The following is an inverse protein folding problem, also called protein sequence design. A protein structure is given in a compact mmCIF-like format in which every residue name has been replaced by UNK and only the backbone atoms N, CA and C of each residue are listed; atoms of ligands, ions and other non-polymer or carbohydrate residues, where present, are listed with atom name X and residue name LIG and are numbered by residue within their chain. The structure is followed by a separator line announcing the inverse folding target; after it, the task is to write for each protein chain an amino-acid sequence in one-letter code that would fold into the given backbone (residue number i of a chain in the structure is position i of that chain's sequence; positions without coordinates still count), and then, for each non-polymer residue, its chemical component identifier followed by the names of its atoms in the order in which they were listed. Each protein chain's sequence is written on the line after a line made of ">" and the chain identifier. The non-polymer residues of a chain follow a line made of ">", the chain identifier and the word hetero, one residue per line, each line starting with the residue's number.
data_IF_169866665570
#
_entry.id   IF_169866665570
#
_cell.length_a   1.000
_cell.length_b   1.000
_cell.length_c   1.000
_cell.angle_alpha   90.00
_cell.angle_beta   90.00
_cell.angle_gamma   90.00
#
_symmetry.space_group_name_H-M   'P 1'
#
loop_
_entity.id
_entity.type
_entity.pdbx_description
1 polymer ?
#
# COMPACT_ATOMS: atom_id res chain seq x y z
N UNK A 1 11.47 29.33 -60.92
CA UNK A 1 10.59 28.04 -60.50
C UNK A 1 11.07 26.71 -60.20
N UNK A 2 12.67 26.36 -60.61
CA UNK A 2 12.57 25.19 -59.77
C UNK A 2 12.86 25.11 -58.56
N UNK A 3 14.24 26.09 -58.04
CA UNK A 3 14.21 25.98 -56.56
C UNK A 3 13.30 26.41 -55.58
N UNK A 4 12.02 27.31 -55.40
CA UNK A 4 11.06 27.22 -54.96
C UNK A 4 10.01 26.09 -54.58
N UNK A 5 9.92 25.40 -55.65
CA UNK A 5 9.68 24.07 -55.35
C UNK A 5 9.88 23.04 -55.06
N UNK A 6 11.30 23.23 -54.70
CA UNK A 6 12.22 22.02 -53.87
C UNK A 6 12.52 22.52 -52.45
N UNK A 7 12.25 23.76 -52.03
CA UNK A 7 12.60 24.25 -50.81
C UNK A 7 11.14 24.13 -50.52
N UNK A 8 9.82 24.10 -51.04
CA UNK A 8 8.34 23.80 -50.39
C UNK A 8 8.62 21.87 -50.17
N UNK A 9 8.93 21.09 -50.65
CA UNK A 9 8.86 19.94 -50.71
C UNK A 9 9.83 19.38 -49.44
N UNK A 10 10.63 20.09 -49.30
CA UNK A 10 11.74 19.81 -48.02
C UNK A 10 11.27 20.76 -46.90
N UNK A 11 10.35 21.42 -46.99
CA UNK A 11 9.80 22.06 -45.47
C UNK A 11 8.37 21.22 -45.23
N UNK A 12 7.87 20.73 -46.40
CA UNK A 12 6.75 19.92 -46.29
C UNK A 12 7.34 18.34 -45.76
N UNK A 13 8.46 18.05 -45.69
CA UNK A 13 9.02 16.65 -45.38
C UNK A 13 9.57 16.84 -44.03
N UNK A 14 10.08 18.13 -43.83
CA UNK A 14 10.71 18.52 -42.22
C UNK A 14 9.07 18.33 -41.55
N UNK A 15 7.96 19.57 -41.77
CA UNK A 15 6.69 19.42 -40.71
C UNK A 15 6.15 18.07 -40.87
N UNK A 16 6.04 17.13 -41.89
CA UNK A 16 5.72 15.64 -42.00
C UNK A 16 6.52 14.90 -40.59
N UNK A 17 8.01 14.83 -40.54
CA UNK A 17 9.17 14.56 -39.90
C UNK A 17 8.49 14.87 -38.37
N UNK A 18 8.41 16.22 -37.75
CA UNK A 18 8.31 17.08 -36.69
C UNK A 18 6.82 16.29 -36.26
N UNK A 19 5.79 15.88 -36.98
CA UNK A 19 4.66 15.30 -36.97
C UNK A 19 4.66 14.10 -36.55
N UNK A 20 5.27 13.25 -37.15
CA UNK A 20 5.36 11.64 -36.67
C UNK A 20 6.62 11.43 -35.37
N UNK A 21 7.73 12.73 -35.52
CA UNK A 21 8.12 12.12 -34.02
C UNK A 21 7.15 12.60 -33.01
N UNK A 22 6.17 13.79 -33.02
CA UNK A 22 5.28 14.54 -31.84
C UNK A 22 4.55 13.15 -31.46
N UNK A 23 3.51 12.42 -32.66
CA UNK A 23 2.60 11.45 -31.93
C UNK A 23 4.35 10.48 -31.37
N UNK A 24 4.82 9.64 -31.59
CA UNK A 24 6.01 9.04 -31.60
C UNK A 24 6.53 9.47 -29.72
N UNK A 25 6.59 10.52 -29.59
CA UNK A 25 6.88 11.18 -28.54
C UNK A 25 5.50 11.07 -27.12
N UNK A 26 4.45 11.38 -28.02
CA UNK A 26 3.11 11.38 -27.11
C UNK A 26 2.64 9.59 -26.38
N UNK A 27 2.77 8.62 -27.76
CA UNK A 27 2.72 7.32 -27.09
C UNK A 27 3.42 6.91 -26.31
N UNK A 28 5.22 6.80 -26.29
CA UNK A 28 5.85 6.63 -25.53
C UNK A 28 5.54 7.58 -23.85
N UNK A 29 5.14 8.79 -23.95
CA UNK A 29 4.93 9.19 -22.88
C UNK A 29 3.85 8.68 -22.34
N UNK A 30 2.49 8.28 -22.85
CA UNK A 30 1.38 7.74 -22.65
C UNK A 30 1.97 5.82 -21.80
N UNK A 31 2.37 5.60 -22.75
CA UNK A 31 3.41 3.68 -22.61
C UNK A 31 4.09 3.84 -21.52
N UNK A 32 4.85 4.95 -21.07
CA UNK A 32 4.94 5.35 -19.86
C UNK A 32 4.85 5.42 -18.35
N UNK A 33 3.13 6.12 -18.13
CA UNK A 33 2.80 6.76 -17.78
C UNK A 33 1.78 5.45 -17.14
N UNK A 34 1.35 4.75 -18.02
CA UNK A 34 0.84 3.11 -17.48
C UNK A 34 2.03 2.64 -16.84
N UNK A 35 3.21 2.11 -17.60
CA UNK A 35 4.13 1.64 -17.24
C UNK A 35 3.95 2.17 -15.83
N UNK A 36 4.32 3.18 -15.57
CA UNK A 36 4.38 4.19 -13.92
C UNK A 36 3.40 3.78 -12.87
N UNK A 37 1.79 3.78 -13.32
CA UNK A 37 0.93 3.45 -12.72
C UNK A 37 1.22 1.93 -12.25
N UNK A 38 1.03 1.39 -13.22
CA UNK A 38 1.05 -0.32 -12.95
C UNK A 38 2.15 -0.63 -11.81
N UNK A 39 3.41 0.34 -11.85
CA UNK A 39 4.39 0.03 -10.90
C UNK A 39 4.34 0.41 -9.64
N UNK A 40 3.15 1.50 -9.47
CA UNK A 40 2.89 1.75 -7.99
C UNK A 40 1.67 1.18 -7.25
N UNK A 41 1.16 0.19 -7.46
CA UNK A 41 0.17 -0.61 -6.80
C UNK A 41 -0.13 -2.18 -6.70
N UNK A 42 -0.87 -2.96 -5.85
CA UNK A 42 -0.56 -4.49 -6.26
C UNK A 42 -1.49 -4.71 -6.41
N UNK A 43 -1.19 -5.47 -8.18
CA UNK A 43 -2.41 -6.13 -9.03
C UNK A 43 -3.51 -7.01 -8.42
N UNK A 44 -2.91 -7.35 -7.05
CA UNK A 44 -3.96 -8.21 -6.20
C UNK A 44 -5.17 -7.48 -5.20
N UNK A 45 -4.82 -6.73 -4.96
CA UNK A 45 -5.85 -5.68 -4.02
C UNK A 45 -5.95 -4.48 -4.27
N UNK A 46 -5.37 -3.96 -5.43
CA UNK A 46 -5.39 -2.50 -6.38
C UNK A 46 -4.70 -1.26 -5.00
N UNK A 47 -4.37 -1.68 -4.24
CA UNK A 47 -3.44 -0.93 -3.08
C UNK A 47 -2.27 -0.20 -3.62
N UNK A 48 -1.32 0.54 -3.33
CA UNK A 48 0.14 1.26 -3.22
C UNK A 48 0.59 -0.26 -2.81
N UNK A 49 1.74 -0.43 -3.73
CA UNK A 49 2.65 -1.42 -3.66
C UNK A 49 3.92 -0.52 -2.54
N UNK A 50 4.88 -1.13 -2.37
CA UNK A 50 6.38 -0.70 -1.31
C UNK A 50 6.56 0.79 -2.43
N UNK A 51 7.08 0.72 -3.55
CA UNK A 51 7.28 1.63 -4.38
C UNK A 51 5.89 3.10 -4.28
N UNK A 52 5.01 2.81 -4.41
CA UNK A 52 3.55 3.97 -4.69
C UNK A 52 4.07 4.52 -3.07
N UNK A 53 3.83 3.59 -1.81
CA UNK A 53 4.17 3.96 -0.33
C UNK A 53 5.10 4.66 -0.36
N UNK A 54 6.89 4.25 -0.37
CA UNK A 54 7.46 5.60 0.05
C UNK A 54 7.29 6.51 -0.89
N UNK A 55 6.93 6.60 -2.38
CA UNK A 55 6.98 7.88 -2.79
C UNK A 55 5.42 8.94 -2.11
N UNK A 56 4.77 8.54 -1.52
CA UNK A 56 3.38 9.12 -0.64
C UNK A 56 4.30 9.30 0.92
N UNK A 57 4.88 8.50 1.45
CA UNK A 57 5.63 8.79 2.60
C UNK A 57 6.08 9.69 2.63
N UNK A 58 7.29 9.89 1.59
CA UNK A 58 8.07 11.18 1.25
C UNK A 58 7.10 12.94 1.15
N UNK A 59 6.04 12.45 0.65
CA UNK A 59 5.19 13.46 0.42
C UNK A 59 4.35 14.18 2.01
N UNK A 60 3.90 13.08 2.65
CA UNK A 60 3.19 13.10 3.19
C UNK A 60 4.58 13.68 4.58
N UNK A 61 5.93 13.42 4.54
CA UNK A 61 6.84 13.66 5.82
C UNK A 61 7.02 15.11 5.17
N UNK A 62 7.25 15.76 3.80
CA UNK A 62 7.24 17.11 3.78
C UNK A 62 6.30 18.50 4.00
N UNK A 63 4.55 17.68 4.05
CA UNK A 63 4.04 18.28 4.14
C UNK A 63 3.38 18.21 6.07
N UNK A 64 3.68 17.31 6.89
CA UNK A 64 2.94 17.22 7.64
C UNK A 64 4.05 17.63 8.65
N UNK A 65 5.06 18.37 8.82
CA UNK A 65 5.86 18.60 9.48
C UNK A 65 5.89 18.78 11.45
N UNK A 66 6.56 18.26 11.95
CA UNK A 66 6.18 18.16 13.29
C UNK A 66 4.81 17.42 13.85
N UNK A 67 3.69 17.52 13.21
CA UNK A 67 2.95 16.64 13.35
C UNK A 67 3.13 14.75 14.09
N UNK A 68 2.16 14.91 15.08
CA UNK A 68 2.12 13.36 15.17
C UNK A 68 1.39 12.19 14.54
N UNK A 69 2.44 11.46 14.00
CA UNK A 69 2.14 10.64 12.91
C UNK A 69 2.39 8.94 13.16
N UNK A 70 1.86 7.89 12.43
CA UNK A 70 2.09 6.82 12.67
C UNK A 70 2.58 5.94 11.83
N UNK A 71 3.00 5.38 12.05
CA UNK A 71 3.06 3.67 10.44
C UNK A 71 2.97 2.73 11.61
N UNK A 72 2.31 1.80 10.60
CA UNK A 72 1.80 1.00 11.40
C UNK A 72 2.19 -0.35 9.96
N UNK A 73 2.44 -1.09 10.40
CA UNK A 73 2.61 -2.87 10.00
C UNK A 73 1.63 -3.58 10.27
N UNK A 74 0.81 -4.38 9.31
CA UNK A 74 -0.37 -5.28 9.46
C UNK A 74 0.21 -6.09 8.75
N UNK A 75 -0.12 -7.39 9.09
CA UNK A 75 0.38 -8.50 8.51
C UNK A 75 -0.94 -9.67 8.98
N UNK A 76 -1.66 -10.57 7.84
CA UNK A 76 -3.15 -11.69 7.51
C UNK A 76 -2.03 -12.70 8.49
N UNK A 77 -2.69 -13.12 9.42
CA UNK A 77 -3.12 -14.30 10.23
C UNK A 77 -2.75 -15.31 9.81
N UNK A 78 -2.07 -16.27 9.81
CA UNK A 78 -2.72 -17.57 8.94
C UNK A 78 -2.83 -17.99 7.61
N UNK A 79 -2.57 -16.80 6.63
CA UNK A 79 -2.44 -16.92 5.67
C UNK A 79 -2.16 -18.52 5.02
N UNK A 80 -0.87 -18.97 5.65
CA UNK A 80 0.02 -19.90 4.92
C UNK A 80 -1.56 -21.05 5.25
N UNK A 81 -2.30 -21.22 6.04
CA UNK A 81 -3.10 -22.42 5.97
C UNK A 81 -4.08 -22.13 5.70
N UNK A 82 -4.44 -21.08 5.52
CA UNK A 82 -5.59 -20.84 4.28
C UNK A 82 -4.97 -21.01 2.74
N UNK A 83 -4.41 -21.01 2.58
CA UNK A 83 -3.45 -21.59 1.18
C UNK A 83 -2.95 -23.03 1.28
N UNK A 84 -2.55 -23.26 2.44
CA UNK A 84 -2.24 -25.04 2.27
C UNK A 84 -4.16 -25.59 2.64
N UNK A 85 -4.79 -25.44 3.48
CA UNK A 85 -6.17 -25.89 3.37
C UNK A 85 -7.50 -25.87 2.46
N UNK A 86 -7.01 -24.52 1.55
CA UNK A 86 -8.03 -24.41 0.67
C UNK A 86 -7.66 -23.83 -0.65
N UNK A 87 -6.55 -23.50 -0.83
CA UNK A 87 -6.15 -23.34 -1.82
C UNK A 87 -5.72 -21.64 -2.14
N UNK A 88 -5.05 -21.23 -3.07
CA UNK A 88 -4.38 -20.40 -3.40
C UNK A 88 -5.46 -18.60 -3.76
N UNK A 89 -6.63 -19.13 -4.10
CA UNK A 89 -7.52 -18.34 -4.28
C UNK A 89 -8.66 -18.22 -2.98
N UNK A 90 -8.52 -19.14 -1.61
CA UNK A 90 -8.90 -18.68 -0.59
C UNK A 90 -8.30 -17.59 0.41
N UNK A 91 -6.71 -18.04 -0.25
CA UNK A 91 -5.98 -16.68 0.53
C UNK A 91 -6.08 -15.39 -0.33
N UNK A 92 -6.24 -15.24 -1.37
CA UNK A 92 -6.21 -14.44 -2.38
C UNK A 92 -7.47 -13.57 -1.93
N UNK A 93 -8.50 -14.13 -1.43
CA UNK A 93 -9.59 -13.27 -0.98
C UNK A 93 -9.53 -13.19 0.39
N UNK A 94 -9.01 -13.84 1.06
CA UNK A 94 -8.40 -13.04 2.51
C UNK A 94 -7.50 -11.86 2.32
N UNK A 95 -6.75 -11.90 1.59
CA UNK A 95 -5.85 -10.53 1.28
C UNK A 95 -6.43 -9.53 0.41
N UNK A 96 -7.98 -10.00 -0.22
CA UNK A 96 -8.48 -8.63 -0.66
C UNK A 96 -9.44 -8.10 0.46
N UNK A 97 -9.91 -9.18 1.00
CA UNK A 97 -10.36 -8.81 2.40
C UNK A 97 -10.01 -7.90 3.68
N UNK A 98 -8.67 -8.43 3.86
CA UNK A 98 -8.01 -7.79 4.45
C UNK A 98 -7.64 -6.09 3.67
N UNK A 99 -7.31 -5.93 2.61
CA UNK A 99 -7.45 -4.63 2.04
C UNK A 99 -8.73 -3.65 2.07
N UNK A 100 -9.90 -4.59 2.24
CA UNK A 100 -11.21 -3.88 2.97
C UNK A 100 -11.27 -3.51 3.84
N UNK A 101 -11.22 -4.40 4.98
CA UNK A 101 -10.80 -3.81 6.16
C UNK A 101 -10.40 -3.08 6.39
N UNK A 102 -9.34 -2.90 6.38
CA UNK A 102 -8.45 -1.71 6.55
C UNK A 102 -8.63 -0.72 5.39
N UNK A 103 -9.00 -0.46 4.72
CA UNK A 103 -9.90 0.63 3.87
C UNK A 103 -10.47 1.13 4.47
N UNK A 104 -11.59 0.08 5.44
CA UNK A 104 -12.80 0.75 5.54
C UNK A 104 -12.59 2.02 7.17
N UNK A 105 -11.50 1.75 7.79
CA UNK A 105 -11.54 1.86 8.80
C UNK A 105 -10.18 3.34 8.42
N UNK A 106 -9.78 3.80 7.68
CA UNK A 106 -9.11 5.00 7.46
C UNK A 106 -10.06 5.72 6.86
N UNK A 107 -9.43 6.76 6.62
CA UNK A 107 -9.65 8.29 6.23
C UNK A 107 -9.10 8.33 4.64
N UNK A 108 -9.68 9.21 3.24
CA UNK A 108 -9.44 9.62 2.49
C UNK A 108 -7.68 9.77 1.93
N UNK A 109 -7.55 10.64 3.07
CA UNK A 109 -5.78 10.96 3.30
C UNK A 109 -5.34 10.14 3.92
N UNK A 110 -5.88 8.70 4.51
CA UNK A 110 -4.79 8.12 5.22
C UNK A 110 -4.11 7.11 3.79
N UNK A 111 -2.87 6.92 3.95
CA UNK A 111 -2.27 6.09 2.95
C UNK A 111 -2.16 4.65 3.49
N UNK A 112 -2.67 3.73 2.20
CA UNK A 112 -2.81 2.40 3.13
C UNK A 112 -1.82 1.40 1.48
N UNK A 113 -1.20 0.44 1.87
CA UNK A 113 -0.27 0.07 0.86
C UNK A 113 -0.10 -1.35 1.17
N UNK A 114 -0.18 -2.62 0.40
CA UNK A 114 0.46 -3.70 0.02
C UNK A 114 1.75 -4.30 -0.06
N UNK A 115 2.54 -4.15 0.33
CA UNK A 115 4.14 -4.52 0.43
C UNK A 115 4.48 -5.70 -0.19
N UNK A 116 4.01 -7.14 0.22
CA UNK A 116 4.70 -8.10 0.18
C UNK A 116 3.56 -9.45 0.40
N UNK A 117 3.93 -10.45 0.62
CA UNK A 117 2.48 -11.47 0.60
C UNK A 117 1.57 -11.33 1.91
N UNK A 118 1.65 -11.21 3.09
CA UNK A 118 0.74 -10.96 4.14
C UNK A 118 0.56 -9.83 4.19
N UNK A 119 1.74 -8.80 4.46
CA UNK A 119 2.05 -7.51 4.51
C UNK A 119 1.06 -6.24 4.20
N UNK A 120 1.13 -5.19 5.21
CA UNK A 120 -0.04 -3.96 4.74
C UNK A 120 0.69 -3.16 5.67
N UNK A 121 1.35 -1.96 5.14
CA UNK A 121 1.38 -0.83 5.53
C UNK A 121 0.43 0.27 5.65
N UNK A 122 0.62 1.51 7.01
CA UNK A 122 -0.50 2.17 6.69
C UNK A 122 0.62 3.45 7.61
N UNK A 123 -0.05 4.66 6.52
CA UNK A 123 0.66 5.99 7.14
C UNK A 123 -0.68 6.77 7.70
N UNK A 124 -0.66 7.62 8.56
CA UNK A 124 -1.17 8.57 8.69
C UNK A 124 -0.97 9.58 9.98
N UNK A 125 -1.47 10.64 10.36
CA UNK A 125 -1.63 11.22 11.29
C UNK A 125 -2.88 11.61 11.96
N UNK A 126 -2.20 11.40 13.25
CA UNK A 126 -3.39 11.42 14.56
C UNK A 126 -2.95 12.10 15.86
N UNK A 127 -3.66 13.11 16.20
CA UNK A 127 -3.13 13.52 17.63
C UNK A 127 -4.19 13.33 18.88
N UNK A 128 -4.88 12.10 19.12
CA UNK A 128 -5.71 11.98 19.73
C UNK A 128 -4.48 11.14 20.87
N UNK A 129 -5.05 10.92 21.86
CA UNK A 129 -4.26 10.38 23.00
C UNK A 129 -4.60 8.70 22.84
N UNK A 130 -4.00 8.18 23.02
CA UNK A 130 -4.22 6.77 23.39
C UNK A 130 -4.38 6.19 21.70
N UNK A 131 -4.42 6.42 20.59
CA UNK A 131 -4.98 6.60 19.34
C UNK A 131 -4.44 5.13 19.03
N UNK A 132 -3.21 4.33 19.15
CA UNK A 132 -2.86 2.75 18.78
C UNK A 132 -3.96 1.97 19.62
N UNK A 133 -4.50 1.56 21.04
CA UNK A 133 -5.33 1.12 21.24
C UNK A 133 -6.50 1.32 20.80
N UNK A 134 -7.06 2.12 20.25
CA UNK A 134 -8.54 2.61 19.96
C UNK A 134 -8.25 2.04 18.33
N UNK A 135 -7.17 2.31 17.58
CA UNK A 135 -7.06 2.01 16.33
C UNK A 135 -6.82 0.19 16.00
N UNK A 136 -6.30 -0.55 17.27
CA UNK A 136 -6.05 -1.94 17.00
C UNK A 136 -7.65 -2.73 17.72
N UNK A 137 -8.45 -2.00 18.59
CA UNK A 137 -10.18 -2.53 18.56
C UNK A 137 -10.85 -2.10 17.43
N UNK A 138 -10.80 -0.94 16.62
CA UNK A 138 -11.22 -0.75 15.21
C UNK A 138 -11.57 -1.27 14.31
N UNK A 139 -9.81 -2.08 14.05
CA UNK A 139 -9.84 -3.12 13.27
C UNK A 139 -9.94 -4.52 13.80
N UNK A 140 -9.74 -4.85 15.22
CA UNK A 140 -10.31 -5.84 15.37
C UNK A 140 -11.98 -6.01 15.47
N UNK A 141 -12.71 -5.20 15.80
CA UNK A 141 -14.08 -5.04 16.07
C UNK A 141 -14.35 -5.26 14.18
N UNK A 142 -13.88 -4.54 13.38
CA UNK A 142 -14.16 -4.66 11.93
C UNK A 142 -13.85 -6.57 10.85
N UNK A 143 -12.52 -6.75 11.94
CA UNK A 143 -12.25 -8.39 11.39
C UNK A 143 -13.76 -9.06 11.82
N UNK A 144 -14.07 -8.73 13.17
CA UNK A 144 -14.87 -9.62 13.71
C UNK A 144 -16.46 -9.44 12.74
N UNK A 145 -17.07 -8.39 12.37
CA UNK A 145 -18.26 -8.13 11.95
C UNK A 145 -17.94 -8.92 10.25
N UNK A 146 -16.74 -8.81 9.55
CA UNK A 146 -16.27 -9.68 8.50
C UNK A 146 -16.63 -10.76 8.68
N UNK A 147 -16.33 -11.59 9.54
CA UNK A 147 -16.26 -12.88 9.61
C UNK A 147 -17.60 -13.26 10.00
N UNK A 148 -18.35 -12.40 10.90
CA UNK A 148 -19.73 -13.21 10.53
C UNK A 148 -20.62 -12.96 9.96
N UNK A 149 -20.44 -12.14 9.28
CA UNK A 149 -21.36 -12.09 7.75
C UNK A 149 -20.45 -13.04 6.66
N UNK A 150 -18.99 -13.38 6.69
CA UNK A 150 -18.40 -14.44 5.64
C UNK A 150 -19.03 -15.66 5.60
N UNK A 151 -19.18 -16.28 4.65
CA UNK A 151 -19.46 -17.76 4.16
C UNK A 151 -18.12 -18.79 4.37
N UNK A 152 -17.34 -18.33 4.45
CA UNK A 152 -15.98 -18.84 4.56
C UNK A 152 -15.30 -19.42 5.63
N UNK A 153 -14.81 -21.00 4.98
CA UNK A 153 -14.84 -21.80 6.24
C UNK A 153 -13.31 -21.55 7.28
N UNK A 154 -13.03 -19.71 7.12
CA UNK A 154 -11.65 -19.76 7.64
C UNK A 154 -11.95 -18.44 8.50
N UNK A 155 -11.16 -17.71 9.18
CA UNK A 155 -11.26 -16.45 9.67
C UNK A 155 -10.33 -15.67 9.10
N UNK A 156 -10.73 -13.63 9.00
CA UNK A 156 -9.41 -12.78 8.62
C UNK A 156 -9.26 -12.42 9.85
N UNK A 157 -7.92 -12.82 10.45
CA UNK A 157 -7.82 -12.43 11.51
C UNK A 157 -6.07 -10.99 10.87
N UNK A 158 -6.15 -10.29 11.83
CA UNK A 158 -4.66 -9.04 11.45
C UNK A 158 -4.68 -8.89 12.80
N UNK A 159 -2.68 -9.04 12.58
CA UNK A 159 -1.80 -8.73 13.27
C UNK A 159 -1.64 -7.32 13.22
N UNK A 160 -0.90 -5.85 14.17
CA UNK A 160 -1.21 -5.00 13.99
C UNK A 160 0.39 -4.44 14.76
N UNK A 161 1.24 -4.17 14.36
CA UNK A 161 3.08 -3.02 15.13
C UNK A 161 2.49 -1.74 14.63
N UNK A 162 2.29 -0.87 15.84
CA UNK A 162 2.21 0.70 15.30
C UNK A 162 2.91 1.17 16.09
N UNK A 163 3.55 2.24 15.44
CA UNK A 163 5.09 3.04 15.56
C UNK A 163 4.60 4.55 15.59
N UNK A 164 4.64 5.09 16.60
CA UNK A 164 4.60 6.57 17.10
C UNK A 164 6.03 7.91 16.31
N UNK A 165 5.49 8.37 15.39
CA UNK A 165 7.32 9.05 14.93
C UNK A 165 5.94 10.51 14.41
N UNK A 166 7.71 11.77 14.34
CA UNK A 166 7.15 13.15 13.95
C UNK A 166 7.91 13.35 12.63
N UNK A 167 7.26 13.44 11.59
CA UNK A 167 7.92 13.48 10.29
C UNK A 167 8.27 14.94 9.85
N UNK A 168 9.82 14.56 9.19
CA UNK A 168 10.53 15.46 8.83
C UNK A 168 11.02 15.51 7.29
N UNK A 169 11.34 16.06 6.45
CA UNK A 169 11.80 15.93 4.96
C UNK A 169 12.71 15.13 4.67
N UNK A 170 13.24 14.75 5.88
CA UNK A 170 14.57 14.08 5.53
C UNK A 170 14.49 12.87 6.35
N UNK A 171 13.12 12.13 6.69
CA UNK A 171 12.34 10.98 7.43
C UNK A 171 12.88 9.81 6.10
N UNK A 172 13.57 8.80 6.98
CA UNK A 172 14.04 7.46 6.00
C UNK A 172 12.72 7.05 6.44
N UNK A 173 12.07 6.17 5.01
CA UNK A 173 10.82 5.30 4.87
C UNK A 173 11.15 3.93 5.41
N UNK A 174 12.15 3.44 5.37
CA UNK A 174 13.01 2.14 5.81
C UNK A 174 12.86 2.43 7.09
N UNK A 175 13.45 3.58 8.37
CA UNK A 175 13.78 3.61 9.57
C UNK A 175 12.24 3.67 10.11
N UNK A 176 11.47 4.15 9.92
CA UNK A 176 10.08 4.28 10.40
C UNK A 176 9.25 3.16 10.19
N UNK A 177 9.45 2.22 8.94
CA UNK A 177 8.72 0.72 8.75
C UNK A 177 9.17 -0.34 9.58
N UNK A 178 10.96 -0.10 10.30
CA UNK A 178 11.72 -0.91 11.04
C UNK A 178 11.21 -0.95 12.52
N UNK A 179 10.38 0.36 12.82
CA UNK A 179 9.78 0.55 13.85
C UNK A 179 8.93 0.20 14.16
N UNK A 180 8.16 0.12 13.37
CA UNK A 180 6.39 -0.82 13.33
C UNK A 180 6.57 -2.19 13.25
N UNK A 181 8.06 -2.40 12.24
CA UNK A 181 8.13 -3.83 12.14
C UNK A 181 8.50 -4.40 13.50
N UNK A 182 9.28 -4.17 14.11
CA UNK A 182 10.01 -4.16 15.58
C UNK A 182 8.57 -4.68 16.48
N UNK A 183 7.37 -3.56 16.65
CA UNK A 183 6.52 -3.82 17.61
C UNK A 183 5.38 -5.01 16.86
N UNK A 184 5.00 -4.72 15.69
CA UNK A 184 4.35 -6.21 15.17
C UNK A 184 5.07 -7.41 15.76
N UNK A 185 6.62 -7.89 15.33
CA UNK A 185 7.25 -9.02 15.98
C UNK A 185 6.81 -8.86 17.42
N UNK A 186 6.93 -8.49 18.58
CA UNK A 186 6.90 -8.65 20.06
C UNK A 186 5.04 -9.00 19.93
N UNK A 187 4.42 -7.98 19.13
CA UNK A 187 2.84 -8.65 19.14
C UNK A 187 2.42 -10.31 19.19
N UNK A 188 3.40 -10.75 17.33
CA UNK A 188 2.81 -11.89 17.63
C UNK A 188 3.71 -13.21 18.25
N UNK A 189 4.72 -12.26 18.98
CA UNK A 189 5.82 -13.18 19.84
C UNK A 189 5.12 -13.40 21.02
N UNK A 190 4.04 -12.63 21.77
CA UNK A 190 3.02 -12.51 22.78
C UNK A 190 2.04 -13.35 22.75
N UNK A 191 1.35 -13.27 21.53
CA UNK A 191 0.14 -14.22 21.39
C UNK A 191 0.68 -15.64 21.11
N UNK A 192 1.38 -16.02 20.24
CA UNK A 192 2.46 -17.56 20.49
C UNK A 192 2.28 -18.22 22.01
N UNK A 193 2.60 -17.06 22.59
CA UNK A 193 2.51 -17.33 24.20
C UNK A 193 2.01 -17.95 25.23
N UNK A 194 0.92 -16.95 24.90
CA UNK A 194 -0.54 -17.22 25.45
C UNK A 194 -1.33 -18.10 25.05
N UNK A 195 -1.38 -18.69 23.71
CA UNK A 195 -1.92 -19.45 23.20
C UNK A 195 -1.13 -20.96 23.67
N UNK A 196 0.17 -21.00 24.04
CA UNK A 196 1.16 -22.12 24.94
C UNK A 196 0.95 -22.60 26.10
N UNK A 197 -0.18 -22.12 27.01
CA UNK A 197 0.15 -22.34 28.47
C UNK A 197 -1.47 -23.19 28.23
N UNK A 198 -1.12 -24.67 28.85
CA UNK A 198 -2.30 -25.40 28.65
C UNK A 198 -2.37 -25.19 30.29
N UNK A 199 -3.80 -25.12 30.38
CA UNK A 199 -4.83 -24.93 31.87
C UNK A 199 -4.03 -26.08 32.82
N UNK A 200 -3.49 -25.50 33.83
CA UNK A 200 -2.84 -26.54 34.68
C UNK A 200 -4.13 -26.95 35.67
#
# INVERSE_FOLDING_TARGET
>A
IGLSLHYLEISKAEARRRQEMSRDLELVRERNRVLGFISKYDELTGLLNLRGFTEQTKKFCSSEINQRAYIICGDLDHLKEINDTWGHPAGNFALQSVARILGGCLRSQDTLARVGGDEFLILLNCEEENFQDIFRKRIKDACTVFNAESDKPFLVEISLGIAEFRPKPDTDTQEIIALADKELYEAKKHRRKSVRRPES
#
